data_IF_850761727031
#
_entry.id   IF_850761727031
#
_cell.length_a   1.000
_cell.length_b   1.000
_cell.length_c   1.000
_cell.angle_alpha   90.00
_cell.angle_beta   90.00
_cell.angle_gamma   90.00
#
_symmetry.space_group_name_H-M   'P 1'
#
loop_
_entity.id
_entity.type
_entity.pdbx_description
1 polymer ?
#
# COMPACT_ATOMS: atom_id res chain seq x y z
N UNK A 1 9.87 -11.47 -6.50
CA UNK A 1 10.72 -11.38 -4.60
C UNK A 1 9.91 -9.91 -4.35
N UNK A 2 9.68 -8.94 -4.56
CA UNK A 2 8.96 -8.26 -4.32
C UNK A 2 8.03 -8.25 -3.90
N UNK A 3 6.87 -8.79 -4.23
CA UNK A 3 5.38 -9.25 -3.38
C UNK A 3 5.75 -9.92 -2.39
N UNK A 4 6.89 -11.07 -2.35
CA UNK A 4 6.77 -11.53 -1.09
C UNK A 4 7.29 -10.66 -0.05
N UNK A 5 8.04 -10.41 -0.45
CA UNK A 5 8.56 -9.08 0.72
C UNK A 5 7.48 -8.48 1.44
N UNK A 6 6.97 -7.43 0.77
CA UNK A 6 5.46 -6.52 1.13
C UNK A 6 4.32 -7.65 1.47
N UNK A 7 4.53 -9.01 1.14
CA UNK A 7 3.45 -9.44 2.06
C UNK A 7 4.10 -9.56 3.29
N UNK A 8 5.13 -10.27 3.40
CA UNK A 8 6.26 -10.76 5.01
C UNK A 8 5.58 -9.09 5.54
N UNK A 9 5.56 -7.68 5.24
CA UNK A 9 5.09 -6.71 6.21
C UNK A 9 3.84 -6.66 6.54
N UNK A 10 2.68 -7.27 6.17
CA UNK A 10 1.40 -7.02 6.36
C UNK A 10 1.02 -7.34 7.80
N UNK A 11 1.59 -7.87 8.40
CA UNK A 11 1.85 -8.82 9.99
C UNK A 11 2.41 -7.83 10.89
N UNK A 12 3.51 -6.68 10.45
CA UNK A 12 4.32 -6.12 10.93
C UNK A 12 4.40 -5.01 11.18
N UNK A 13 3.52 -4.08 11.12
CA UNK A 13 2.89 -2.76 10.73
C UNK A 13 2.61 -2.41 12.43
N UNK A 14 3.48 -1.86 13.02
CA UNK A 14 3.77 -1.47 14.60
C UNK A 14 3.13 0.37 14.77
N UNK A 15 2.56 0.28 15.94
CA UNK A 15 2.38 1.16 16.58
C UNK A 15 3.72 1.82 17.38
N UNK A 16 3.67 2.48 18.64
CA UNK A 16 4.72 3.12 19.59
C UNK A 16 3.92 3.05 20.35
N UNK A 17 4.09 2.66 21.72
CA UNK A 17 3.86 3.22 23.26
C UNK A 17 4.32 3.91 23.70
N UNK A 18 4.02 5.18 24.04
CA UNK A 18 5.04 5.86 24.40
C UNK A 18 4.70 6.83 26.23
N UNK A 19 5.91 7.23 27.03
CA UNK A 19 5.51 7.85 28.22
C UNK A 19 5.15 9.22 28.35
N UNK A 20 4.10 9.33 28.62
CA UNK A 20 3.25 11.18 28.98
C UNK A 20 4.05 11.77 29.56
N UNK A 21 4.54 12.64 28.60
CA UNK A 21 5.13 13.32 29.84
C UNK A 21 4.32 14.40 30.83
N UNK A 22 3.34 14.07 30.66
CA UNK A 22 2.14 14.83 31.97
C UNK A 22 2.53 14.42 33.12
N UNK A 23 2.78 15.03 34.05
CA UNK A 23 2.82 14.75 35.90
C UNK A 23 1.23 14.12 36.02
N UNK A 24 1.07 12.70 36.87
CA UNK A 24 0.19 12.63 37.97
C UNK A 24 0.06 13.76 38.40
N UNK A 25 -1.14 14.86 38.42
CA UNK A 25 -1.67 15.35 39.29
C UNK A 25 -1.99 14.78 40.77
N UNK A 26 -2.82 13.56 40.73
CA UNK A 26 -3.90 12.90 41.47
C UNK A 26 -3.83 11.38 41.98
N UNK A 27 -2.70 11.10 41.12
CA UNK A 27 -2.04 9.65 41.11
C UNK A 27 -2.71 8.79 39.84
N UNK A 28 -3.27 9.46 38.70
CA UNK A 28 -3.77 9.12 37.49
C UNK A 28 -2.70 8.53 36.71
N UNK A 29 -2.57 7.58 36.02
CA UNK A 29 -1.85 6.68 34.70
C UNK A 29 -2.07 6.67 33.60
N UNK A 30 -1.63 7.36 32.72
CA UNK A 30 -1.91 7.97 31.55
C UNK A 30 -0.93 6.51 30.70
N UNK A 31 -1.62 5.75 29.57
CA UNK A 31 -1.46 5.43 28.56
C UNK A 31 -1.78 6.23 27.23
N UNK A 32 -0.45 6.31 26.38
CA UNK A 32 -0.68 6.92 25.42
C UNK A 32 0.22 5.93 24.04
N UNK A 33 -0.43 5.49 23.07
CA UNK A 33 0.27 4.91 22.08
C UNK A 33 -0.13 5.48 20.79
N UNK A 34 0.60 5.30 19.84
CA UNK A 34 -0.04 5.75 18.41
C UNK A 34 -0.27 4.25 17.97
N UNK A 35 -1.13 4.44 16.66
CA UNK A 35 -1.51 3.23 15.41
C UNK A 35 -1.38 3.94 14.20
N UNK A 36 -0.60 2.80 13.40
CA UNK A 36 -0.54 3.06 12.10
C UNK A 36 -1.87 2.70 11.17
N UNK A 37 -2.48 3.43 10.46
CA UNK A 37 -3.63 3.05 9.86
C UNK A 37 -3.15 3.35 8.28
N UNK A 38 -4.10 2.94 7.82
CA UNK A 38 -4.13 2.85 6.15
C UNK A 38 -4.13 4.32 5.92
N UNK A 39 -3.82 4.88 4.84
CA UNK A 39 -4.09 6.50 4.15
C UNK A 39 -5.13 6.71 3.66
N UNK A 40 -5.97 5.41 2.65
CA UNK A 40 -7.04 5.41 2.45
C UNK A 40 -6.70 4.72 0.77
N UNK A 41 -6.86 5.55 -0.26
CA UNK A 41 -7.03 5.50 -1.83
C UNK A 41 -5.90 6.01 -1.86
N UNK A 42 -4.83 5.63 -2.82
CA UNK A 42 -3.59 6.09 -3.44
C UNK A 42 -3.92 5.82 -5.52
N UNK A 43 -3.26 6.72 -5.43
CA UNK A 43 -2.68 6.76 -7.35
C UNK A 43 -1.44 6.00 -6.93
N UNK A 44 -1.46 5.57 -8.23
CA UNK A 44 0.17 5.09 -8.85
C UNK A 44 0.54 5.34 -10.41
N UNK A 45 1.04 6.50 -10.59
CA UNK A 45 1.89 7.15 -11.67
C UNK A 45 2.70 6.13 -12.12
N UNK A 46 3.28 5.42 -13.27
CA UNK A 46 4.21 4.44 -12.95
C UNK A 46 4.97 4.83 -15.13
N UNK A 47 6.44 4.75 -14.97
CA UNK A 47 7.14 5.20 -15.73
C UNK A 47 7.39 4.16 -17.15
N UNK A 48 8.01 4.50 -17.80
CA UNK A 48 7.73 3.31 -19.22
C UNK A 48 9.34 2.19 -19.18
N UNK A 49 10.46 2.25 -18.60
CA UNK A 49 11.34 2.19 -18.15
C UNK A 49 11.19 0.42 -17.21
N UNK A 50 10.65 0.65 -15.95
CA UNK A 50 10.47 -0.68 -15.82
C UNK A 50 9.08 -0.44 -14.51
N UNK A 51 7.87 -0.55 -16.19
CA UNK A 51 6.60 -0.42 -15.55
C UNK A 51 6.40 -1.85 -14.49
N UNK A 52 6.60 -3.01 -14.82
CA UNK A 52 6.03 -4.17 -14.12
C UNK A 52 6.61 -4.10 -12.49
N UNK A 53 7.95 -3.62 -12.18
CA UNK A 53 8.51 -3.47 -11.18
C UNK A 53 8.21 -2.60 -10.30
N UNK A 54 8.48 -1.23 -11.26
CA UNK A 54 7.80 0.20 -10.24
C UNK A 54 6.57 -0.04 -9.94
N UNK A 55 5.51 -0.80 -10.99
CA UNK A 55 3.99 -0.92 -10.59
C UNK A 55 3.57 -2.05 -9.22
N UNK A 56 4.44 -3.09 -9.48
CA UNK A 56 4.49 -3.90 -8.28
C UNK A 56 5.38 -3.62 -6.57
N UNK A 57 5.90 -2.53 -7.00
CA UNK A 57 6.54 -1.80 -5.73
C UNK A 57 5.31 -0.75 -4.98
N UNK A 58 4.42 -0.13 -6.08
CA UNK A 58 3.50 0.96 -5.61
C UNK A 58 2.31 0.21 -4.94
N UNK A 59 1.92 -1.17 -5.85
CA UNK A 59 1.03 -2.36 -5.12
C UNK A 59 1.36 -2.89 -4.20
N UNK A 60 2.31 -3.80 -3.85
CA UNK A 60 2.81 -4.03 -2.34
C UNK A 60 2.77 -3.20 -1.70
N UNK A 61 3.63 -1.87 -1.81
CA UNK A 61 3.43 -1.22 -0.08
C UNK A 61 1.97 -0.25 -0.13
N UNK A 62 0.72 -0.45 -1.38
CA UNK A 62 -0.37 -0.22 -1.09
C UNK A 62 -1.29 -1.51 -0.71
N UNK A 63 -1.27 -2.78 -0.31
CA UNK A 63 -1.95 -3.74 -0.83
C UNK A 63 -1.39 -4.06 1.04
N UNK A 64 0.02 -4.15 1.43
CA UNK A 64 0.71 -4.46 2.65
C UNK A 64 -0.08 -3.26 3.72
N UNK A 65 -0.32 -2.45 3.51
CA UNK A 65 -1.01 -1.33 4.36
C UNK A 65 -2.29 -1.05 4.54
N UNK A 66 -3.03 -1.93 3.77
CA UNK A 66 -4.69 -2.33 3.96
C UNK A 66 -5.10 -1.11 2.99
N UNK A 67 -4.68 -0.30 2.12
CA UNK A 67 -4.67 0.85 0.73
C UNK A 67 -5.74 0.13 -0.20
N UNK A 68 -6.07 0.90 -0.85
CA UNK A 68 -6.86 0.52 -2.36
C UNK A 68 -6.01 2.02 -3.38
N UNK A 69 -5.65 0.84 -4.23
CA UNK A 69 -4.75 1.77 -5.40
C UNK A 69 -5.48 1.64 -6.63
N UNK A 70 -5.62 3.49 -7.56
CA UNK A 70 -5.35 3.08 -8.89
C UNK A 70 -4.32 3.25 -9.45
N UNK A 71 -3.36 2.50 -10.37
CA UNK A 71 -2.74 2.65 -11.22
C UNK A 71 -2.99 3.29 -12.30
N UNK A 72 -2.12 4.02 -12.67
CA UNK A 72 -2.08 4.49 -14.37
C UNK A 72 -0.61 4.19 -14.59
N UNK A 73 -0.16 3.59 -15.41
CA UNK A 73 1.28 3.14 -16.47
C UNK A 73 1.06 3.75 -17.44
N UNK A 74 2.30 4.13 -17.58
CA UNK A 74 2.48 4.63 -18.93
C UNK A 74 1.92 4.41 -20.48
N UNK A 75 1.56 5.08 -21.32
CA UNK A 75 0.88 4.25 -22.87
C UNK A 75 1.99 3.77 -23.59
N UNK A 76 3.47 3.95 -23.03
CA UNK A 76 4.60 3.07 -24.00
C UNK A 76 4.54 2.00 -23.44
N UNK A 77 4.19 1.23 -22.18
CA UNK A 77 4.38 0.03 -21.39
C UNK A 77 3.58 -0.11 -20.24
N UNK A 78 2.15 -0.35 -20.98
CA UNK A 78 1.02 -1.04 -20.22
C UNK A 78 0.78 -2.03 -19.80
N UNK A 79 1.02 -3.31 -20.63
CA UNK A 79 0.72 -4.39 -20.73
C UNK A 79 1.01 -5.41 -19.89
N UNK A 80 1.82 -5.06 -19.59
CA UNK A 80 2.69 -5.95 -18.09
C UNK A 80 1.82 -5.54 -17.08
N UNK A 81 1.28 -4.69 -16.61
CA UNK A 81 0.53 -4.14 -15.51
C UNK A 81 -0.77 -4.15 -15.83
N UNK A 82 -1.59 -4.36 -16.74
CA UNK A 82 -2.84 -5.34 -17.29
C UNK A 82 -2.39 -6.20 -16.66
N UNK A 83 -1.90 -7.31 -17.45
CA UNK A 83 -1.72 -8.96 -17.31
C UNK A 83 -1.65 -9.00 -15.90
N UNK A 84 -0.76 -8.32 -14.88
CA UNK A 84 -0.75 -8.33 -13.71
C UNK A 84 -1.58 -7.99 -12.95
N UNK A 85 -3.03 -7.04 -13.20
CA UNK A 85 -4.36 -7.18 -12.57
C UNK A 85 -5.10 -8.11 -13.30
N UNK A 86 -4.95 -8.92 -14.83
CA UNK A 86 -5.57 -10.26 -14.44
C UNK A 86 -5.40 -11.02 -13.13
N UNK A 87 -4.14 -11.68 -13.30
CA UNK A 87 -3.67 -12.03 -12.17
C UNK A 87 -3.88 -11.56 -10.95
N UNK A 88 -4.20 -10.44 -10.48
CA UNK A 88 -4.52 -10.17 -9.09
C UNK A 88 -6.29 -10.50 -8.84
N UNK A 89 -6.83 -10.65 -10.04
CA UNK A 89 -8.13 -10.86 -10.10
C UNK A 89 -8.04 -12.37 -9.93
N UNK A 90 -7.40 -13.31 -10.63
CA UNK A 90 -7.14 -14.91 -10.45
C UNK A 90 -6.44 -15.39 -8.50
N UNK A 91 -5.88 -14.27 -8.29
CA UNK A 91 -5.65 -14.45 -6.89
C UNK A 91 -6.73 -14.12 -5.41
N UNK A 92 -7.67 -13.70 -6.60
CA UNK A 92 -8.62 -13.11 -5.40
C UNK A 92 -8.33 -11.86 -4.82
N UNK A 93 -7.83 -10.83 -5.04
CA UNK A 93 -7.85 -9.69 -4.64
C UNK A 93 -9.47 -9.11 -4.74
N UNK A 94 -9.83 -8.69 -3.86
CA UNK A 94 -11.18 -8.33 -3.99
C UNK A 94 -11.65 -7.02 -4.74
N UNK A 95 -12.66 -6.89 -5.68
CA UNK A 95 -13.42 -5.97 -6.69
C UNK A 95 -12.52 -4.38 -5.65
N UNK A 96 -12.32 -3.61 -6.81
CA UNK A 96 -12.14 -2.15 -6.61
C UNK A 96 -10.70 -2.00 -5.65
N UNK A 97 -10.18 -3.46 -5.36
CA UNK A 97 -8.86 -3.10 -4.17
C UNK A 97 -7.54 -2.88 -5.12
N UNK A 98 -7.74 -2.69 -6.72
CA UNK A 98 -6.84 -2.65 -7.49
C UNK A 98 -7.22 -2.53 -8.58
N UNK A 99 -7.10 -0.71 -9.29
CA UNK A 99 -8.11 -0.88 -10.59
C UNK A 99 -6.41 -0.29 -11.55
N UNK A 100 -6.44 -0.03 -13.12
CA UNK A 100 -5.92 0.17 -13.64
C UNK A 100 -6.47 0.92 -14.46
N UNK A 101 -5.88 2.40 -14.92
CA UNK A 101 -6.38 3.28 -16.36
C UNK A 101 -5.24 3.41 -16.63
N UNK A 102 -5.42 2.86 -18.06
CA UNK A 102 -4.58 3.26 -19.45
C UNK A 102 -4.71 4.45 -20.60
N UNK A 103 -3.81 5.07 -20.53
CA UNK A 103 -4.20 6.57 -21.29
C UNK A 103 -2.46 7.53 -21.34
N UNK A 104 -2.95 8.62 -21.95
CA UNK A 104 -1.56 9.71 -22.26
C UNK A 104 -1.55 9.78 -20.48
N UNK A 105 -0.27 10.68 -20.41
CA UNK A 105 0.27 11.24 -18.86
C UNK A 105 0.46 10.75 -17.71
#
# INVERSE_FOLDING_TARGET
>A
IFLRYFAGWATKINGQTMQPSIPSMQGEKYTAFTLRQPIGVVAGIVPWNFSLMIGVWKIGSALTTGCTIVLKPSEFASLSLLRLAELAIEAGIPAGVINVVTGKG
#
